data_IF_953172033647
#
_entry.id   IF_953172033647
#
_cell.length_a   1.000
_cell.length_b   1.000
_cell.length_c   1.000
_cell.angle_alpha   90.00
_cell.angle_beta   90.00
_cell.angle_gamma   90.00
#
_symmetry.space_group_name_H-M   'P 1'
#
loop_
_entity.id
_entity.type
_entity.pdbx_description
1 polymer ?
#
# COMPACT_ATOMS: atom_id res chain seq x y z
N UNK A 1 -19.76 -46.35 46.61
CA UNK A 1 -18.76 -47.84 46.11
C UNK A 1 -18.00 -47.94 44.93
N UNK A 2 -16.94 -48.39 45.09
CA UNK A 2 -15.78 -48.37 44.08
C UNK A 2 -16.09 -49.44 43.05
N UNK A 3 -14.49 -49.23 42.04
CA UNK A 3 -14.51 -50.60 41.31
C UNK A 3 -14.70 -50.02 39.85
N UNK A 4 -13.97 -50.31 38.46
CA UNK A 4 -12.98 -50.24 37.68
C UNK A 4 -12.91 -51.80 38.32
N UNK A 5 -12.35 -53.16 36.83
CA UNK A 5 -12.13 -53.10 35.77
C UNK A 5 -12.14 -54.32 34.75
N UNK A 6 -11.65 -54.31 33.68
CA UNK A 6 -10.80 -54.29 32.88
C UNK A 6 -10.73 -54.05 31.40
N UNK A 7 -9.50 -53.78 30.27
CA UNK A 7 -9.11 -54.59 29.00
C UNK A 7 -8.31 -55.60 29.20
N UNK A 8 -8.67 -56.28 28.06
CA UNK A 8 -7.09 -56.75 27.60
C UNK A 8 -7.10 -56.45 25.65
N UNK A 9 -6.11 -56.37 24.99
CA UNK A 9 -5.62 -56.20 23.55
C UNK A 9 -5.62 -57.65 23.07
N UNK A 10 -5.00 -57.66 21.57
CA UNK A 10 -4.46 -58.40 20.98
C UNK A 10 -4.04 -59.36 19.70
N UNK A 11 -4.01 -59.53 18.54
CA UNK A 11 -3.10 -59.20 18.07
C UNK A 11 -3.48 -60.17 16.64
N UNK A 12 -2.35 -59.17 15.74
CA UNK A 12 -1.28 -59.31 14.28
C UNK A 12 -1.96 -60.77 13.66
N UNK A 13 -2.07 -60.72 12.16
CA UNK A 13 -1.43 -60.62 10.98
C UNK A 13 -2.09 -59.61 10.03
N UNK A 14 -1.12 -59.43 9.00
CA UNK A 14 0.27 -59.82 8.17
C UNK A 14 -0.16 -60.84 6.95
N UNK A 15 -0.37 -60.78 5.86
CA UNK A 15 0.90 -60.25 5.04
C UNK A 15 0.66 -59.45 3.47
N UNK A 16 1.19 -58.49 2.95
CA UNK A 16 1.87 -57.84 1.52
C UNK A 16 1.88 -58.43 0.68
N UNK A 17 1.49 -57.49 -0.27
CA UNK A 17 2.19 -57.56 -1.86
C UNK A 17 2.55 -56.28 -2.73
N UNK A 18 3.55 -56.48 -3.37
CA UNK A 18 4.00 -55.07 -4.06
C UNK A 18 3.00 -54.79 -5.31
N UNK A 19 3.16 -53.63 -5.69
CA UNK A 19 4.33 -53.39 -7.14
C UNK A 19 4.62 -52.04 -6.93
N UNK A 20 6.14 -52.07 -7.56
CA UNK A 20 6.73 -50.75 -8.04
C UNK A 20 6.18 -50.22 -9.35
N UNK A 21 5.79 -48.86 -9.66
CA UNK A 21 6.46 -48.30 -10.85
C UNK A 21 7.41 -47.05 -10.68
N UNK A 22 8.80 -46.79 -10.91
CA UNK A 22 9.09 -45.48 -11.14
C UNK A 22 8.26 -44.46 -11.96
N UNK A 23 8.64 -43.61 -11.85
CA UNK A 23 8.17 -42.05 -12.85
C UNK A 23 9.03 -41.24 -12.60
N UNK A 24 10.13 -40.95 -13.05
CA UNK A 24 11.21 -39.83 -12.88
C UNK A 24 10.74 -38.82 -13.86
N UNK A 25 10.13 -37.65 -13.25
CA UNK A 25 10.30 -36.55 -13.72
C UNK A 25 11.27 -34.92 -13.23
N UNK A 26 12.00 -34.82 -13.64
CA UNK A 26 12.73 -33.68 -13.58
C UNK A 26 12.55 -32.00 -12.97
N UNK A 27 13.19 -31.82 -12.72
CA UNK A 27 13.25 -30.67 -11.24
C UNK A 27 12.89 -29.42 -12.89
N UNK A 28 11.82 -28.98 -12.66
CA UNK A 28 11.46 -27.64 -13.15
C UNK A 28 11.77 -26.95 -11.60
N UNK A 29 12.83 -25.65 -11.67
CA UNK A 29 12.88 -24.59 -10.79
C UNK A 29 11.63 -24.04 -10.89
N UNK A 30 11.00 -23.56 -9.84
CA UNK A 30 10.04 -22.10 -9.71
C UNK A 30 10.07 -21.50 -10.61
N UNK A 31 9.74 -21.67 -12.01
CA UNK A 31 9.51 -19.90 -12.78
C UNK A 31 8.40 -18.93 -12.49
N UNK A 32 9.35 -17.89 -11.93
CA UNK A 32 8.88 -17.09 -11.04
C UNK A 32 7.14 -16.61 -11.48
N UNK A 33 6.11 -17.26 -10.90
CA UNK A 33 4.90 -16.96 -11.13
C UNK A 33 4.59 -15.47 -11.54
N UNK A 34 3.51 -14.95 -12.27
CA UNK A 34 3.93 -13.82 -13.29
C UNK A 34 3.26 -12.76 -11.74
N UNK A 35 3.57 -12.31 -11.13
CA UNK A 35 3.01 -11.33 -9.83
C UNK A 35 1.41 -10.69 -10.16
N UNK A 36 0.66 -11.39 -9.75
CA UNK A 36 -1.12 -11.72 -9.30
C UNK A 36 -0.85 -10.43 -9.35
N UNK A 37 -1.60 -9.45 -10.31
CA UNK A 37 -2.53 -8.24 -10.13
C UNK A 37 -3.53 -8.01 -8.86
N UNK A 38 -2.90 -7.39 -7.73
CA UNK A 38 -3.80 -7.57 -7.05
C UNK A 38 -4.91 -6.51 -7.13
N UNK A 39 -6.04 -6.72 -7.76
CA UNK A 39 -6.93 -5.61 -7.87
C UNK A 39 -7.55 -5.24 -6.21
N UNK A 40 -7.33 -3.91 -6.56
CA UNK A 40 -7.68 -3.38 -5.19
C UNK A 40 -7.99 -2.13 -5.83
N UNK A 41 -9.60 -1.16 -4.82
CA UNK A 41 -9.79 -0.24 -5.64
C UNK A 41 -9.27 1.06 -6.17
N UNK A 42 -7.95 1.03 -5.65
CA UNK A 42 -7.36 2.33 -5.77
C UNK A 42 -6.49 2.08 -7.28
N UNK A 43 -5.97 1.09 -6.90
CA UNK A 43 -5.01 0.92 -8.39
C UNK A 43 -6.29 0.69 -9.61
N UNK A 44 -7.79 0.02 -9.72
CA UNK A 44 -8.35 -0.21 -10.27
C UNK A 44 -9.33 1.22 -10.47
N UNK A 45 -9.34 1.79 -9.75
CA UNK A 45 -9.40 3.34 -9.54
C UNK A 45 -8.53 4.30 -10.96
N UNK A 46 -7.28 4.46 -10.56
CA UNK A 46 -6.11 5.06 -11.30
C UNK A 46 -6.22 4.23 -12.77
N UNK A 47 -6.32 2.87 -12.64
CA UNK A 47 -6.35 2.86 -14.22
C UNK A 47 -7.77 2.84 -14.84
N UNK A 48 -8.71 2.91 -14.64
CA UNK A 48 -10.46 3.62 -14.85
C UNK A 48 -10.26 4.88 -15.48
N UNK A 49 -8.54 5.72 -14.49
CA UNK A 49 -8.72 7.40 -14.80
C UNK A 49 -7.82 7.40 -15.67
N UNK A 50 -7.01 6.32 -16.48
CA UNK A 50 -6.32 6.26 -17.12
C UNK A 50 -4.91 6.77 -17.08
N UNK A 51 -4.19 6.75 -15.93
CA UNK A 51 -2.51 6.81 -15.68
C UNK A 51 -1.53 5.54 -15.88
N UNK A 52 -0.50 5.35 -15.85
CA UNK A 52 -0.04 4.32 -15.56
C UNK A 52 0.72 3.98 -14.65
N UNK A 53 0.52 3.08 -13.86
CA UNK A 53 0.76 2.61 -12.06
C UNK A 53 1.74 2.15 -12.48
N UNK A 54 2.98 2.59 -11.03
CA UNK A 54 3.84 1.92 -10.74
C UNK A 54 3.16 1.37 -9.33
N UNK A 55 3.78 0.26 -9.05
CA UNK A 55 3.11 -0.28 -7.63
C UNK A 55 3.91 -0.44 -6.61
N UNK A 56 3.68 -0.83 -5.69
CA UNK A 56 4.72 -0.86 -4.43
C UNK A 56 6.25 -0.63 -4.34
N UNK A 57 6.03 0.96 -4.56
CA UNK A 57 7.46 1.79 -4.72
C UNK A 57 7.87 1.78 -3.03
N UNK A 58 8.98 1.67 -3.09
CA UNK A 58 9.98 2.20 -1.41
C UNK A 58 10.84 3.42 -1.91
N UNK A 59 10.42 4.57 -1.14
CA UNK A 59 11.16 5.98 -1.26
C UNK A 59 11.89 6.03 0.47
N UNK A 60 12.70 6.13 0.79
CA UNK A 60 13.92 5.69 2.00
C UNK A 60 13.01 4.48 2.45
N UNK A 61 12.28 5.11 4.10
CA UNK A 61 11.26 3.79 4.61
C UNK A 61 10.25 4.40 4.58
N UNK A 62 9.75 4.97 3.63
CA UNK A 62 8.24 4.54 3.06
C UNK A 62 7.77 3.85 2.03
N UNK A 63 6.95 2.96 2.25
CA UNK A 63 6.26 2.55 1.02
C UNK A 63 5.52 3.14 0.69
N UNK A 64 4.88 3.41 -0.35
CA UNK A 64 3.93 3.70 -1.35
C UNK A 64 3.49 3.18 -2.53
N UNK A 65 2.16 2.45 -1.87
CA UNK A 65 1.44 1.33 -2.16
C UNK A 65 1.25 1.54 -3.96
N UNK A 66 0.98 2.91 -4.61
CA UNK A 66 0.79 3.41 -5.88
C UNK A 66 1.42 4.74 -6.19
N UNK A 67 2.23 4.43 -7.21
CA UNK A 67 2.64 5.95 -7.95
C UNK A 67 1.79 6.03 -9.38
N UNK A 68 0.98 6.53 -9.76
CA UNK A 68 0.42 7.13 -10.73
C UNK A 68 0.69 8.43 -11.77
N UNK A 69 1.01 7.75 -12.82
CA UNK A 69 1.92 8.46 -13.94
C UNK A 69 1.16 8.86 -15.18
N UNK A 70 1.35 10.11 -15.20
CA UNK A 70 0.59 11.45 -16.86
C UNK A 70 1.75 11.73 -17.30
N UNK A 71 1.85 12.62 -17.97
CA UNK A 71 2.83 13.19 -18.93
C UNK A 71 3.85 13.97 -18.09
N UNK A 72 3.04 14.90 -17.41
CA UNK A 72 3.62 16.06 -16.03
C UNK A 72 3.44 15.78 -14.62
N UNK A 73 2.30 15.19 -14.08
CA UNK A 73 2.24 14.47 -12.96
C UNK A 73 2.37 13.45 -12.40
N UNK A 74 2.60 13.55 -11.31
CA UNK A 74 2.98 11.98 -10.82
C UNK A 74 1.94 11.98 -9.39
N UNK A 75 1.12 11.23 -9.12
CA UNK A 75 0.35 10.89 -8.10
C UNK A 75 0.53 9.75 -7.23
N UNK A 76 1.16 10.31 -6.18
CA UNK A 76 1.77 9.27 -5.38
C UNK A 76 0.31 8.97 -4.19
N UNK A 77 0.27 7.77 -4.18
CA UNK A 77 -0.62 6.77 -3.25
C UNK A 77 -0.16 6.35 -2.08
N UNK A 78 -0.62 6.59 -0.91
CA UNK A 78 -0.23 6.08 0.08
C UNK A 78 -1.99 5.29 0.97
N UNK A 79 -2.18 3.85 0.73
CA UNK A 79 -2.74 3.29 1.65
C UNK A 79 -2.80 2.96 2.71
N UNK A 80 -3.55 3.97 3.56
CA UNK A 80 -3.68 3.51 4.81
C UNK A 80 -4.62 2.40 5.55
N UNK A 81 -4.45 1.05 5.89
CA UNK A 81 -4.78 -0.13 5.93
C UNK A 81 -5.55 -0.35 7.59
N UNK A 82 -4.68 0.61 8.52
CA UNK A 82 -5.31 0.78 10.02
C UNK A 82 -6.90 0.85 9.84
N UNK A 83 -7.63 -0.35 11.10
CA UNK A 83 -8.75 0.33 10.96
C UNK A 83 -8.98 1.19 12.71
N UNK A 84 -10.52 0.91 12.78
CA UNK A 84 -10.67 1.56 14.27
C UNK A 84 -10.77 3.08 14.12
N UNK A 85 -10.57 4.00 15.41
CA UNK A 85 -10.89 5.42 15.49
C UNK A 85 -9.42 5.67 15.42
N UNK A 86 -9.12 6.46 14.67
CA UNK A 86 -7.79 8.11 14.95
C UNK A 86 -8.46 9.16 15.17
N UNK A 87 -7.35 9.45 16.08
CA UNK A 87 -6.85 11.21 15.87
C UNK A 87 -6.02 11.41 15.28
N UNK A 88 -5.96 12.35 14.42
CA UNK A 88 -5.00 12.92 13.63
C UNK A 88 -4.70 14.11 14.04
N UNK A 89 -3.13 14.35 14.75
CA UNK A 89 -2.01 15.21 14.83
C UNK A 89 -0.88 15.30 14.06
N UNK A 90 -0.86 16.53 13.17
CA UNK A 90 0.13 17.07 11.94
C UNK A 90 0.70 18.19 13.10
N UNK A 91 0.84 18.63 13.89
CA UNK A 91 1.91 19.69 14.79
C UNK A 91 2.78 18.72 14.98
N UNK A 92 4.10 19.70 14.92
CA UNK A 92 5.57 19.34 15.10
C UNK A 92 5.87 19.90 16.58
N UNK A 93 5.48 18.92 17.64
CA UNK A 93 6.05 19.37 18.86
C UNK A 93 7.71 19.64 19.26
N UNK A 94 8.38 20.04 18.91
CA UNK A 94 9.65 19.77 19.07
C UNK A 94 10.64 19.37 18.38
N UNK A 95 10.94 18.38 18.39
CA UNK A 95 11.65 17.33 17.48
C UNK A 95 10.90 15.93 17.11
N UNK A 96 10.08 15.67 17.55
CA UNK A 96 8.68 14.70 17.61
C UNK A 96 8.07 15.11 16.09
N UNK A 97 8.11 13.39 15.60
CA UNK A 97 7.38 13.53 14.25
C UNK A 97 5.93 13.24 14.06
N UNK A 98 4.80 14.10 13.59
CA UNK A 98 3.78 14.14 13.46
C UNK A 98 3.12 12.75 13.95
N UNK A 99 2.03 12.66 14.75
CA UNK A 99 1.49 11.11 15.35
C UNK A 99 -0.23 10.97 15.06
N UNK A 100 -0.27 10.24 14.49
CA UNK A 100 -1.74 9.45 14.59
C UNK A 100 -2.00 8.11 16.33
N UNK A 101 -2.97 8.94 16.66
CA UNK A 101 -3.45 8.41 17.80
C UNK A 101 -4.81 7.50 17.76
N UNK A 102 -4.72 6.53 18.39
CA UNK A 102 -6.03 5.97 19.00
C UNK A 102 -6.07 5.57 20.83
N UNK A 103 -6.98 5.08 21.34
CA UNK A 103 -7.18 4.35 22.29
C UNK A 103 -6.18 3.56 22.97
N UNK A 104 -5.10 2.84 22.08
CA UNK A 104 -4.34 1.85 22.53
C UNK A 104 -2.96 1.84 21.63
N UNK A 105 -3.03 3.10 20.69
CA UNK A 105 -1.84 3.15 20.04
C UNK A 105 -1.61 4.40 19.36
N UNK A 106 -0.05 4.25 18.88
CA UNK A 106 0.39 5.95 18.11
C UNK A 106 0.75 5.06 17.48
N UNK A 107 1.29 6.13 16.15
CA UNK A 107 1.93 5.81 14.76
C UNK A 107 2.00 7.16 14.27
N UNK A 108 3.51 7.41 13.61
CA UNK A 108 3.85 8.36 12.82
C UNK A 108 2.68 8.41 11.64
N UNK A 109 2.48 9.59 11.41
CA UNK A 109 1.04 10.12 10.40
C UNK A 109 1.48 9.62 8.66
N UNK A 110 0.33 9.45 8.03
CA UNK A 110 0.57 8.43 6.85
C UNK A 110 0.22 9.99 6.20
N UNK A 111 0.15 11.08 6.39
CA UNK A 111 0.14 12.39 5.59
C UNK A 111 1.98 13.02 6.19
N UNK A 112 2.80 12.76 7.31
CA UNK A 112 3.70 13.11 7.67
C UNK A 112 4.62 11.89 6.20
N UNK A 113 4.33 10.77 6.23
CA UNK A 113 5.41 9.70 5.31
C UNK A 113 5.08 9.85 4.09
N UNK A 114 3.98 10.44 3.54
CA UNK A 114 3.78 10.75 2.07
C UNK A 114 4.54 12.07 2.06
N UNK A 115 4.55 13.09 3.04
CA UNK A 115 5.46 14.84 2.88
C UNK A 115 6.77 14.14 2.40
N UNK A 116 7.15 13.25 3.41
CA UNK A 116 9.04 12.74 3.18
C UNK A 116 8.88 12.26 1.92
N UNK A 117 8.34 11.34 1.80
CA UNK A 117 8.17 11.15 0.54
C UNK A 117 8.06 11.87 -0.74
N UNK A 118 7.56 12.46 -0.93
CA UNK A 118 7.25 13.64 -2.08
C UNK A 118 8.36 14.32 -1.92
N UNK A 119 9.14 14.85 -0.96
CA UNK A 119 10.08 15.92 -1.22
C UNK A 119 11.73 15.03 -1.49
N UNK A 120 11.57 14.10 -0.94
CA UNK A 120 12.82 13.10 -1.46
C UNK A 120 13.14 12.71 -2.94
N UNK A 121 11.20 12.50 -3.50
CA UNK A 121 11.52 12.31 -5.02
C UNK A 121 11.80 13.68 -5.70
N UNK A 122 11.17 14.46 -5.66
CA UNK A 122 11.04 16.15 -5.61
C UNK A 122 11.76 16.27 -6.14
N UNK A 123 13.05 15.95 -4.71
CA UNK A 123 14.87 16.30 -5.11
C UNK A 123 15.38 14.92 -5.93
N UNK A 124 15.16 13.95 -5.99
CA UNK A 124 15.53 13.26 -7.23
C UNK A 124 15.59 13.36 -8.09
N UNK A 125 14.43 13.76 -9.30
CA UNK A 125 13.94 14.63 -9.97
C UNK A 125 14.38 15.64 -10.72
N UNK A 126 14.21 16.64 -9.92
CA UNK A 126 15.27 17.82 -10.24
C UNK A 126 16.89 17.02 -10.47
N UNK A 127 17.54 16.34 -9.70
CA UNK A 127 18.54 16.12 -10.28
C UNK A 127 18.83 15.05 -11.09
N UNK A 128 17.57 14.96 -11.79
CA UNK A 128 17.47 13.64 -13.06
C UNK A 128 16.85 14.76 -13.97
N UNK A 129 17.03 15.97 -13.85
CA UNK A 129 16.02 16.81 -15.09
C UNK A 129 14.92 16.59 -15.36
N UNK A 130 14.13 16.10 -14.46
CA UNK A 130 12.69 15.15 -14.96
C UNK A 130 11.45 16.41 -14.06
N UNK A 131 10.96 17.29 -14.91
CA UNK A 131 10.11 17.97 -13.92
C UNK A 131 8.71 17.38 -14.20
N UNK A 132 8.33 16.86 -13.29
CA UNK A 132 7.17 16.50 -12.81
C UNK A 132 6.44 17.38 -11.46
N UNK A 133 4.96 17.74 -12.16
CA UNK A 133 4.34 17.82 -10.65
C UNK A 133 4.15 17.15 -10.04
N UNK A 134 3.79 16.75 -8.65
CA UNK A 134 4.15 16.09 -7.13
C UNK A 134 2.66 16.02 -6.70
N UNK A 135 1.53 15.27 -6.85
CA UNK A 135 -0.10 15.44 -5.76
C UNK A 135 0.37 13.96 -5.17
N UNK A 136 0.53 14.22 -3.48
CA UNK A 136 -0.13 13.47 -2.61
C UNK A 136 -0.99 13.10 -2.20
N UNK A 137 -1.79 12.04 -2.11
CA UNK A 137 -2.82 10.87 -1.66
C UNK A 137 -2.60 10.11 -0.26
N UNK A 138 -3.15 10.39 0.58
CA UNK A 138 -3.38 9.30 1.63
C UNK A 138 -4.44 9.12 1.68
N UNK A 139 -4.93 7.24 1.41
CA UNK A 139 -6.24 6.82 1.05
C UNK A 139 -6.66 6.15 2.17
N UNK A 140 -7.21 6.50 2.96
CA UNK A 140 -7.90 5.90 4.08
C UNK A 140 -9.08 5.02 3.64
N UNK A 141 -8.53 3.63 3.57
CA UNK A 141 -9.24 2.09 3.62
C UNK A 141 -10.12 1.62 4.70
N UNK A 142 -9.96 1.64 5.70
CA UNK A 142 -10.56 1.04 6.93
C UNK A 142 -10.59 1.69 8.69
N UNK A 143 -9.98 2.89 8.55
CA UNK A 143 -10.11 3.48 10.08
C UNK A 143 -11.21 4.82 9.89
N UNK A 144 -11.01 5.15 10.61
CA UNK A 144 -12.24 6.51 11.01
C UNK A 144 -11.43 7.23 11.09
N UNK A 145 -11.16 8.64 10.93
CA UNK A 145 -10.16 9.93 11.48
C UNK A 145 -11.68 10.53 12.16
N UNK A 146 -11.51 10.59 13.24
CA UNK A 146 -12.61 11.63 14.12
C UNK A 146 -12.12 12.92 14.23
N UNK A 147 -11.31 13.35 13.98
CA UNK A 147 -10.75 14.92 14.23
C UNK A 147 -10.89 15.64 12.21
N UNK A 148 -11.56 14.62 11.28
CA UNK A 148 -11.34 14.90 9.86
C UNK A 148 -11.31 16.82 9.31
N UNK A 149 -12.97 16.91 9.53
CA UNK A 149 -12.60 18.49 9.86
C UNK A 149 -11.84 19.29 9.84
N UNK A 150 -11.45 19.33 11.39
CA UNK A 150 -10.15 20.05 11.82
C UNK A 150 -8.95 20.09 11.40
N UNK A 151 -8.50 19.11 10.47
CA UNK A 151 -7.18 18.72 9.65
C UNK A 151 -7.25 18.95 8.61
N UNK A 152 -8.94 19.44 7.55
CA UNK A 152 -8.82 19.69 6.33
C UNK A 152 -8.07 20.68 6.27
N UNK A 153 -8.04 21.82 6.30
CA UNK A 153 -7.53 23.21 6.35
C UNK A 153 -5.52 23.09 6.76
N UNK A 154 -5.04 22.05 7.11
CA UNK A 154 -3.68 21.79 7.67
C UNK A 154 -3.30 20.22 6.35
N UNK A 155 -4.02 19.55 6.15
CA UNK A 155 -3.61 19.01 5.14
C UNK A 155 -3.61 19.73 4.03
N UNK A 156 -4.79 20.44 3.16
CA UNK A 156 -4.78 21.20 2.37
C UNK A 156 -3.27 22.14 2.30
N UNK A 157 -3.24 23.12 3.13
CA UNK A 157 -1.87 23.78 3.12
C UNK A 157 -0.65 22.89 3.32
N UNK A 158 -0.45 21.64 3.59
CA UNK A 158 0.59 20.57 3.03
C UNK A 158 0.42 20.53 1.84
N UNK A 159 -0.60 20.45 1.05
CA UNK A 159 -0.78 20.05 -0.44
C UNK A 159 -0.85 18.60 0.18
N UNK A 160 -1.75 17.96 0.52
CA UNK A 160 -1.85 16.13 0.80
C UNK A 160 -3.49 16.43 0.77
N UNK A 161 -4.16 15.94 -0.48
CA UNK A 161 -5.58 15.45 -0.47
C UNK A 161 -5.72 13.85 0.28
N UNK A 162 -6.04 14.43 1.58
CA UNK A 162 -6.40 12.70 2.45
C UNK A 162 -8.02 12.50 2.02
N UNK A 163 -8.18 10.90 1.43
CA UNK A 163 -9.17 10.57 0.82
C UNK A 163 -9.24 9.48 1.30
N UNK A 164 -10.91 8.85 0.97
CA UNK A 164 -11.39 7.04 1.54
C UNK A 164 -11.88 6.82 0.53
N UNK A 165 -11.50 5.18 1.05
CA UNK A 165 -11.89 4.15 0.07
C UNK A 165 -12.50 3.19 1.07
N UNK A 166 -13.54 2.17 0.59
CA UNK A 166 -14.42 0.71 0.91
C UNK A 166 -15.05 1.44 2.18
N UNK A 167 -14.35 1.34 3.56
CA UNK A 167 -14.84 1.28 4.94
C UNK A 167 -13.93 2.65 5.30
N UNK A 168 -13.37 3.26 5.00
CA UNK A 168 -12.63 4.49 5.05
C UNK A 168 -13.86 5.55 5.60
N UNK A 169 -13.57 6.21 6.65
CA UNK A 169 -14.33 7.47 7.30
C UNK A 169 -13.56 8.61 7.70
N UNK A 170 -14.37 9.68 8.46
CA UNK A 170 -15.73 9.58 8.31
C UNK A 170 -16.02 10.07 7.02
N UNK A 171 -17.45 10.51 6.73
CA UNK A 171 -17.80 10.49 5.71
C UNK A 171 -17.68 12.01 4.59
N UNK A 172 -16.68 12.77 5.40
CA UNK A 172 -16.62 14.10 4.86
C UNK A 172 -15.37 14.55 3.82
N UNK A 173 -14.33 13.72 4.47
CA UNK A 173 -12.77 12.84 3.37
C UNK A 173 -13.73 12.75 2.28
N UNK A 174 -13.14 13.19 1.30
CA UNK A 174 -13.84 12.87 -0.06
C UNK A 174 -13.30 11.20 -0.81
N UNK A 175 -14.07 10.86 -1.34
CA UNK A 175 -13.92 9.33 -2.11
C UNK A 175 -12.72 9.64 -2.87
N UNK A 176 -11.82 8.86 -3.25
CA UNK A 176 -10.57 8.72 -3.84
C UNK A 176 -11.12 8.47 -5.05
N UNK A 177 -12.18 8.35 -5.28
CA UNK A 177 -12.39 8.20 -7.12
C UNK A 177 -13.21 9.28 -7.65
N UNK A 178 -13.30 10.20 -6.48
CA UNK A 178 -14.30 11.78 -7.05
C UNK A 178 -12.88 12.60 -6.81
N UNK A 179 -12.07 12.54 -5.80
CA UNK A 179 -10.80 13.08 -5.77
C UNK A 179 -9.52 13.17 -6.46
N UNK A 180 -9.30 11.73 -7.58
CA UNK A 180 -8.64 11.69 -8.58
C UNK A 180 -9.05 11.91 -9.88
N UNK A 181 -8.41 13.13 -10.70
CA UNK A 181 -8.64 13.76 -11.90
C UNK A 181 -8.51 12.83 -12.99
N UNK A 182 -9.01 13.02 -14.56
CA UNK A 182 -8.64 11.89 -15.22
C UNK A 182 -7.65 12.43 -16.25
N UNK A 183 -6.56 11.53 -16.15
CA UNK A 183 -5.48 11.64 -17.17
C UNK A 183 -5.51 12.12 -18.30
N UNK A 184 -5.46 13.30 -18.57
CA UNK A 184 -5.37 13.81 -19.96
C UNK A 184 -4.70 13.15 -21.19
N UNK A 185 -3.34 13.11 -20.67
CA UNK A 185 -2.10 12.71 -21.30
C UNK A 185 -0.66 11.75 -20.70
N UNK A 186 -0.59 10.73 -21.48
CA UNK A 186 0.50 9.62 -20.97
C UNK A 186 1.94 9.91 -20.91
N UNK A 187 2.57 9.89 -20.15
CA UNK A 187 4.56 9.76 -20.57
C UNK A 187 4.79 8.85 -21.44
N UNK A 188 5.81 9.54 -22.15
CA UNK A 188 6.08 8.27 -23.34
C UNK A 188 6.76 7.14 -22.63
N UNK A 189 7.09 6.11 -23.05
CA UNK A 189 7.81 4.81 -22.75
C UNK A 189 9.15 5.05 -22.22
N UNK A 190 10.12 5.53 -22.95
CA UNK A 190 11.76 6.07 -22.51
C UNK A 190 11.32 6.79 -21.11
N UNK A 191 10.41 8.10 -20.83
CA UNK A 191 10.66 8.62 -19.61
C UNK A 191 9.59 8.13 -18.18
N UNK A 192 8.77 7.07 -18.67
CA UNK A 192 8.30 5.95 -17.95
C UNK A 192 9.34 4.89 -17.40
N UNK A 193 10.33 4.61 -18.24
CA UNK A 193 11.52 3.13 -17.92
C UNK A 193 12.58 3.86 -16.88
N UNK A 194 12.74 5.26 -17.08
CA UNK A 194 13.80 5.96 -16.60
C UNK A 194 12.83 6.31 -15.42
N UNK A 195 11.75 6.74 -15.13
CA UNK A 195 11.47 7.06 -13.86
C UNK A 195 10.99 5.51 -13.09
N UNK A 196 10.68 4.69 -13.34
CA UNK A 196 11.42 3.24 -12.90
C UNK A 196 12.41 3.38 -12.32
N UNK A 197 13.46 3.24 -12.92
CA UNK A 197 14.97 2.88 -12.79
C UNK A 197 15.39 3.93 -11.38
N UNK A 198 14.64 5.35 -11.74
CA UNK A 198 14.92 6.24 -10.31
C UNK A 198 14.24 5.75 -9.23
N UNK A 199 12.70 5.25 -9.47
CA UNK A 199 12.15 5.44 -8.11
C UNK A 199 12.90 4.07 -7.04
N UNK A 200 13.29 3.05 -8.17
CA UNK A 200 13.69 1.96 -7.79
C UNK A 200 15.07 2.18 -6.61
N UNK A 201 15.69 3.38 -7.51
CA UNK A 201 17.01 4.07 -7.07
C UNK A 201 17.04 4.98 -5.20
N UNK A 202 15.58 4.49 -5.07
CA UNK A 202 15.28 5.07 -3.89
C UNK A 202 14.86 4.37 -2.59
N UNK A 203 14.97 3.12 -3.05
CA UNK A 203 14.94 2.42 -1.66
C UNK A 203 15.87 1.73 -0.81
#
# INVERSE_FOLDING_TARGET
PQKEKTAPKAENKAQTNNNKKENQNKNKSPEAAPIKESHTPVLDVLKQKGYDVIPSAIIKNTTIDYIAVSKDQLLLCLVDKESGDWLADEEKFNDEEPLWFSESSHRISPVRKIDLARDILKTKLAVADMNFEILSYVVIQAGNIINAEDMFEIWNTMNIRVTRINRGSPKEIHLFSKAVDTCEEKTDKNTLEKLKKLIRSLA
#
